data_IF_188183125129
#
_entry.id   IF_188183125129
#
_cell.length_a   1.000
_cell.length_b   1.000
_cell.length_c   1.000
_cell.angle_alpha   90.00
_cell.angle_beta   90.00
_cell.angle_gamma   90.00
#
_symmetry.space_group_name_H-M   'P 1'
#
loop_
_entity.id
_entity.type
_entity.pdbx_description
1 polymer ?
#
# COMPACT_ATOMS: atom_id res chain seq x y z
N UNK A 1 -2.77 12.27 0.51
CA UNK A 1 -3.73 12.32 -0.66
C UNK A 1 -2.72 11.67 -1.96
N UNK A 2 -3.45 10.38 -2.43
CA UNK A 2 -2.43 9.84 -3.60
C UNK A 2 -3.89 10.12 -4.49
N UNK A 3 -3.42 11.09 -5.74
CA UNK A 3 -4.54 11.33 -6.49
C UNK A 3 -4.78 9.99 -7.69
N UNK A 4 -3.58 9.16 -7.92
CA UNK A 4 -3.71 8.35 -8.75
C UNK A 4 -1.80 8.43 -9.55
N UNK A 5 -1.54 7.69 -10.51
CA UNK A 5 -0.48 7.33 -11.55
C UNK A 5 -0.73 8.31 -12.46
N UNK A 6 -0.09 9.24 -12.93
CA UNK A 6 -0.40 10.21 -14.01
C UNK A 6 -0.68 9.22 -15.74
N UNK A 7 -1.68 9.24 -15.85
CA UNK A 7 -2.00 8.61 -17.29
C UNK A 7 -2.16 7.36 -17.27
N UNK A 8 -2.03 6.86 -15.94
CA UNK A 8 -2.90 5.12 -15.73
C UNK A 8 -3.05 5.03 -15.21
N UNK A 9 -4.76 5.02 -15.36
CA UNK A 9 -5.50 5.04 -14.94
C UNK A 9 -6.17 3.64 -14.35
N UNK A 10 -5.34 2.75 -15.15
CA UNK A 10 -5.06 1.08 -14.83
C UNK A 10 -4.45 0.74 -13.75
N UNK A 11 -3.70 1.61 -13.49
CA UNK A 11 -3.07 1.07 -12.08
C UNK A 11 -3.39 2.03 -11.16
N UNK A 12 -3.73 3.02 -11.42
CA UNK A 12 -4.37 3.79 -9.91
C UNK A 12 -5.33 3.23 -9.34
N UNK A 13 -6.56 2.80 -10.27
CA UNK A 13 -7.52 1.77 -9.98
C UNK A 13 -7.07 0.70 -9.48
N UNK A 14 -6.35 -0.16 -9.43
CA UNK A 14 -5.44 -0.79 -9.15
C UNK A 14 -4.85 -1.11 -7.48
N UNK A 15 -4.43 0.16 -7.45
CA UNK A 15 -3.51 0.73 -5.96
C UNK A 15 -4.56 1.65 -5.10
N UNK A 16 -5.94 2.23 -5.99
CA UNK A 16 -6.82 2.49 -4.75
C UNK A 16 -8.14 1.71 -4.56
N UNK A 17 -8.31 1.54 -3.08
CA UNK A 17 -9.30 0.91 -2.44
C UNK A 17 -10.10 1.95 -1.75
N UNK A 18 -11.80 1.59 -2.42
CA UNK A 18 -12.73 2.28 -1.49
C UNK A 18 -13.16 1.19 -0.73
N UNK A 19 -13.10 1.99 0.86
CA UNK A 19 -13.63 1.59 2.06
C UNK A 19 -14.26 2.32 3.00
N UNK A 20 -15.44 1.93 3.30
CA UNK A 20 -16.42 2.88 3.77
C UNK A 20 -16.78 4.22 3.14
N UNK A 21 -16.67 4.56 1.98
CA UNK A 21 -16.64 6.03 1.05
C UNK A 21 -15.63 6.43 0.87
N UNK A 22 -14.31 6.02 1.77
CA UNK A 22 -13.42 6.27 1.47
C UNK A 22 -12.04 5.62 0.92
N UNK A 23 -10.98 6.48 0.28
CA UNK A 23 -9.79 6.13 -0.24
C UNK A 23 -8.84 5.58 0.21
N UNK A 24 -8.59 4.42 -0.09
CA UNK A 24 -6.96 3.69 0.99
C UNK A 24 -6.18 3.82 -0.33
N UNK A 25 -4.98 3.88 -0.10
CA UNK A 25 -3.71 3.52 -1.10
C UNK A 25 -3.30 1.65 -0.73
N UNK A 26 -3.55 1.05 -1.47
CA UNK A 26 -2.92 0.01 -1.56
C UNK A 26 -1.24 -0.18 -1.60
N UNK A 27 -0.76 -0.29 -0.58
CA UNK A 27 0.73 -0.26 -0.54
C UNK A 27 1.85 -1.71 -0.63
N UNK A 28 0.75 -2.58 -0.67
CA UNK A 28 1.64 -3.85 -1.02
C UNK A 28 2.06 -4.51 0.26
N UNK A 29 2.91 -3.90 1.71
CA UNK A 29 3.21 -4.01 2.68
C UNK A 29 2.70 -5.23 3.39
N UNK A 30 2.97 -6.31 4.02
CA UNK A 30 2.69 -6.59 4.94
C UNK A 30 3.13 -6.81 6.40
N UNK A 31 2.22 -6.04 7.43
CA UNK A 31 1.96 -5.59 8.80
C UNK A 31 1.32 -6.63 9.33
N UNK A 32 2.08 -7.21 10.37
CA UNK A 32 0.91 -7.60 11.75
C UNK A 32 0.96 -6.57 13.45
N UNK A 33 0.22 -5.83 13.49
CA UNK A 33 -0.25 -5.07 14.76
C UNK A 33 -0.36 -5.63 16.01
N UNK A 34 0.35 -5.37 17.23
CA UNK A 34 0.32 -5.61 18.23
C UNK A 34 -0.59 -5.12 19.12
N UNK A 35 -0.48 -5.81 20.32
CA UNK A 35 -1.71 -5.30 21.67
C UNK A 35 -1.59 -3.97 21.83
N UNK A 36 -0.39 -3.37 21.76
CA UNK A 36 -0.24 -1.72 22.20
C UNK A 36 -0.22 -0.84 20.30
N UNK A 37 -1.02 -1.27 19.45
CA UNK A 37 -1.02 -0.87 18.42
C UNK A 37 -0.48 -0.17 17.24
N UNK A 38 1.03 -1.24 17.84
CA UNK A 38 2.05 -0.54 16.81
C UNK A 38 1.73 -1.69 16.01
N UNK A 39 2.68 -1.35 14.53
CA UNK A 39 2.25 -1.84 13.62
C UNK A 39 3.87 -2.36 13.13
N UNK A 40 3.78 -3.61 13.00
CA UNK A 40 5.03 -4.67 12.65
C UNK A 40 5.23 -4.70 11.69
N UNK A 41 6.63 -4.32 10.68
CA UNK A 41 6.67 -4.78 9.28
C UNK A 41 7.45 -6.12 9.04
N UNK A 42 6.54 -6.84 8.25
CA UNK A 42 6.87 -8.16 8.04
C UNK A 42 7.38 -8.73 6.66
N UNK A 43 7.38 -8.01 5.57
CA UNK A 43 7.83 -7.53 4.33
C UNK A 43 6.46 -7.27 3.27
N UNK A 44 6.90 -7.84 1.86
CA UNK A 44 6.17 -7.50 0.63
C UNK A 44 5.23 -8.44 0.25
N UNK A 45 4.01 -7.83 -0.20
CA UNK A 45 3.06 -9.19 -0.44
C UNK A 45 3.60 -9.42 -1.97
N UNK A 46 4.27 -9.02 -3.03
CA UNK A 46 4.38 -8.51 -4.24
C UNK A 46 6.29 -9.13 -4.24
N UNK A 47 6.62 -8.99 -5.17
CA UNK A 47 8.11 -9.07 -5.70
C UNK A 47 8.68 -7.83 -5.99
N UNK A 48 8.46 -6.74 -5.36
CA UNK A 48 8.95 -5.78 -5.20
C UNK A 48 9.59 -5.43 -4.39
N UNK A 49 11.67 -5.14 -4.33
CA UNK A 49 12.63 -5.62 -4.04
C UNK A 49 13.17 -3.91 -3.39
N UNK A 50 13.37 -3.66 -2.21
CA UNK A 50 13.92 -2.97 -1.66
C UNK A 50 15.06 -2.82 -1.89
N UNK A 51 15.82 -2.14 -2.51
CA UNK A 51 17.32 -2.49 -3.05
C UNK A 51 18.38 -1.26 -2.25
N UNK A 52 18.98 -1.25 -0.76
CA UNK A 52 19.54 -0.23 -0.43
C UNK A 52 18.67 1.44 -0.98
N UNK A 53 17.40 1.66 -0.18
CA UNK A 53 16.38 2.23 -0.17
C UNK A 53 15.88 2.87 -1.23
N UNK A 54 16.23 2.02 -2.55
CA UNK A 54 15.28 2.72 -3.81
C UNK A 54 14.27 1.21 -3.94
#
# INVERSE_FOLDING_TARGET
>A
VFAGYLGRDDLTAKALVEIDGQLFYRTGDLVTMDNNGLLHYQGRKDHQIKLHGQ
#
